data_IF_620637224860
#
_entry.id   IF_620637224860
#
_cell.length_a   1.000
_cell.length_b   1.000
_cell.length_c   1.000
_cell.angle_alpha   90.00
_cell.angle_beta   90.00
_cell.angle_gamma   90.00
#
_symmetry.space_group_name_H-M   'P 1'
#
loop_
_entity.id
_entity.type
_entity.pdbx_description
1 polymer ?
#
# COMPACT_ATOMS: atom_id res chain seq x y z
N UNK A 1 -19.52 18.66 0.39
CA UNK A 1 -20.44 18.20 -0.60
C UNK A 1 -19.84 17.96 -2.24
N UNK A 2 -20.04 19.16 -2.35
CA UNK A 2 -18.89 18.65 -3.61
C UNK A 2 -17.92 18.39 -3.64
N UNK A 3 -16.82 18.99 -2.63
CA UNK A 3 -15.23 18.33 -2.35
C UNK A 3 -15.11 16.57 -2.18
N UNK A 4 -16.66 16.52 -1.65
CA UNK A 4 -16.80 15.02 -1.21
C UNK A 4 -16.97 14.00 -2.31
N UNK A 5 -17.87 14.54 -3.00
CA UNK A 5 -17.46 13.57 -4.72
C UNK A 5 -17.06 14.03 -5.61
N UNK A 6 -16.12 15.15 -5.72
CA UNK A 6 -14.77 15.19 -6.42
C UNK A 6 -13.83 14.19 -5.60
N UNK A 7 -13.25 14.16 -3.77
CA UNK A 7 -12.55 13.41 -3.45
C UNK A 7 -13.16 11.72 -3.83
N UNK A 8 -14.56 11.77 -4.04
CA UNK A 8 -14.69 9.85 -3.80
C UNK A 8 -14.75 9.20 -5.68
N UNK A 9 -14.24 10.41 -6.64
CA UNK A 9 -14.07 10.10 -8.34
C UNK A 9 -12.47 10.26 -8.00
N UNK A 10 -12.16 10.84 -7.80
CA UNK A 10 -10.73 11.27 -7.33
C UNK A 10 -9.99 9.80 -7.00
N UNK A 11 -10.55 9.21 -5.72
CA UNK A 11 -10.31 8.12 -4.86
C UNK A 11 -10.35 6.70 -5.48
N UNK A 12 -12.00 6.96 -6.44
CA UNK A 12 -11.64 5.92 -7.46
C UNK A 12 -10.85 5.77 -8.64
N UNK A 13 -10.26 7.00 -8.91
CA UNK A 13 -9.92 6.92 -10.40
C UNK A 13 -8.35 6.45 -9.86
N UNK A 14 -7.42 6.69 -8.51
CA UNK A 14 -6.44 6.40 -8.30
C UNK A 14 -6.64 5.19 -7.55
N UNK A 15 -6.96 4.18 -7.64
CA UNK A 15 -7.59 2.93 -7.54
C UNK A 15 -7.54 2.17 -8.66
N UNK A 16 -7.87 3.03 -9.60
CA UNK A 16 -7.65 2.05 -11.25
C UNK A 16 -6.47 2.22 -11.43
N UNK A 17 -5.46 3.38 -11.37
CA UNK A 17 -4.26 3.77 -12.08
C UNK A 17 -2.96 3.28 -11.41
N UNK A 18 -2.08 2.29 -11.52
CA UNK A 18 -1.51 1.84 -11.11
C UNK A 18 -0.11 2.84 -11.04
N UNK A 19 0.75 2.79 -9.70
CA UNK A 19 1.38 3.97 -8.91
C UNK A 19 0.79 5.17 -8.45
N UNK A 20 -0.30 5.45 -8.83
CA UNK A 20 -1.28 6.58 -7.73
C UNK A 20 -1.87 5.75 -6.71
N UNK A 21 -1.51 6.70 -5.76
CA UNK A 21 -1.60 6.61 -4.38
C UNK A 21 -2.71 7.49 -3.65
N UNK A 22 -3.29 7.58 -2.55
CA UNK A 22 -4.14 8.69 -1.95
C UNK A 22 -3.66 9.85 -1.32
N UNK A 23 -2.37 9.59 -1.36
CA UNK A 23 -0.96 10.06 -0.82
C UNK A 23 -0.87 11.49 -1.44
N UNK A 24 -0.53 11.31 -3.00
CA UNK A 24 -0.49 12.08 -4.27
C UNK A 24 -1.28 13.22 -4.31
N UNK A 25 -3.18 12.42 -4.21
CA UNK A 25 -3.95 13.58 -3.70
C UNK A 25 -3.72 14.38 -2.82
N UNK A 26 -2.96 14.44 -1.68
CA UNK A 26 -2.90 15.06 -0.74
C UNK A 26 -2.24 16.26 -0.81
N UNK A 27 -1.58 16.46 -2.16
CA UNK A 27 -1.25 17.97 -3.22
C UNK A 27 -2.48 18.80 -3.83
N UNK A 28 -3.68 18.21 -4.33
CA UNK A 28 -4.21 18.33 -4.81
C UNK A 28 -5.63 19.51 -4.13
N UNK A 29 -5.45 19.16 -2.87
CA UNK A 29 -6.85 19.64 -1.93
C UNK A 29 -6.50 19.40 -0.67
N UNK A 30 -6.79 20.87 0.06
CA UNK A 30 -6.81 20.70 1.38
C UNK A 30 -7.83 20.80 2.44
N UNK A 31 -8.83 20.49 1.52
CA UNK A 31 -10.32 19.97 1.78
C UNK A 31 -10.57 18.61 2.49
N UNK A 32 -10.58 18.44 3.75
CA UNK A 32 -11.00 17.33 4.48
C UNK A 32 -11.58 15.97 3.74
N UNK A 33 -12.95 16.97 3.71
CA UNK A 33 -13.98 15.96 2.70
C UNK A 33 -13.75 15.23 1.90
N UNK A 34 -12.53 16.34 1.02
CA UNK A 34 -12.38 15.85 -0.25
C UNK A 34 -11.29 14.21 -0.28
N UNK A 35 -9.96 14.94 0.78
CA UNK A 35 -9.18 13.76 1.35
C UNK A 35 -9.46 12.02 1.74
N UNK A 36 -10.77 12.25 2.61
CA UNK A 36 -11.19 11.38 3.32
C UNK A 36 -12.08 10.55 2.47
N UNK A 37 -13.12 11.76 1.42
CA UNK A 37 -13.68 10.77 0.86
C UNK A 37 -12.70 9.71 -0.75
N UNK A 38 -11.55 10.59 -0.91
CA UNK A 38 -10.98 10.07 -1.34
C UNK A 38 -10.04 8.76 -1.07
N UNK A 39 -10.09 8.99 0.17
CA UNK A 39 -9.42 7.93 0.85
C UNK A 39 -10.10 6.58 0.88
N UNK A 40 -11.38 6.77 1.45
CA UNK A 40 -12.43 5.43 1.49
C UNK A 40 -12.48 5.03 0.17
N UNK A 41 -12.61 5.75 -1.10
CA UNK A 41 -12.87 5.21 -2.13
C UNK A 41 -11.89 4.14 -2.64
N UNK A 42 -10.79 5.00 -2.46
CA UNK A 42 -9.21 4.41 -3.30
C UNK A 42 -8.73 3.47 -1.87
N UNK A 43 -9.46 2.89 -1.32
CA UNK A 43 -9.56 1.36 -0.35
C UNK A 43 -10.11 0.64 -1.07
N UNK A 44 -11.51 0.47 -1.52
CA UNK A 44 -11.93 -0.40 -2.27
C UNK A 44 -11.61 -0.66 -3.84
N UNK A 45 -11.64 0.65 -4.23
CA UNK A 45 -11.02 0.69 -5.79
C UNK A 45 -9.90 0.08 -6.17
N UNK A 46 -8.75 0.10 -5.16
CA UNK A 46 -7.55 -0.16 -5.95
C UNK A 46 -7.36 -1.74 -5.94
N UNK A 47 -8.45 -2.41 -5.82
CA UNK A 47 -8.71 -4.05 -6.25
C UNK A 47 -8.73 -3.99 -8.13
N UNK A 48 -8.61 -2.83 -8.51
CA UNK A 48 -8.83 -2.86 -9.90
C UNK A 48 -7.46 -3.12 -10.10
N UNK A 49 -6.64 -2.42 -9.95
CA UNK A 49 -4.93 -2.17 -9.95
C UNK A 49 -4.34 -3.80 -9.36
N UNK A 50 -5.07 -4.70 -8.42
CA UNK A 50 -4.70 -6.05 -8.33
C UNK A 50 -5.58 -7.38 -9.36
N UNK A 51 -6.29 -6.91 -10.20
CA UNK A 51 -7.57 -7.67 -10.90
C UNK A 51 -7.13 -7.52 -12.46
N UNK A 52 -6.72 -6.26 -12.73
CA UNK A 52 -6.45 -6.13 -14.41
C UNK A 52 -4.62 -5.76 -14.20
N UNK A 53 -3.61 -5.20 -13.74
CA UNK A 53 -3.03 -5.25 -14.14
C UNK A 53 -1.90 -5.89 -13.17
N UNK A 54 -2.47 -6.85 -12.28
CA UNK A 54 -1.81 -7.48 -11.43
C UNK A 54 -0.25 -6.68 -10.67
N UNK A 55 -0.95 -5.43 -10.17
CA UNK A 55 0.33 -4.52 -9.43
C UNK A 55 -0.57 -4.18 -8.41
N UNK A 56 -0.11 -3.86 -6.90
CA UNK A 56 -0.49 -2.83 -6.32
C UNK A 56 0.20 -2.28 -5.37
N UNK A 57 0.86 -1.36 -5.47
CA UNK A 57 2.01 -0.59 -4.62
C UNK A 57 2.20 -0.97 -2.85
N UNK A 58 0.95 -1.37 -2.61
CA UNK A 58 1.01 -2.25 -1.22
C UNK A 58 1.24 -3.19 -0.72
N UNK A 59 0.76 -4.29 -1.84
CA UNK A 59 0.49 -5.58 -1.88
C UNK A 59 1.89 -6.05 -2.57
N UNK A 60 3.24 -6.05 -2.84
CA UNK A 60 4.05 -6.43 -4.19
C UNK A 60 4.58 -7.71 -3.71
N UNK A 61 4.34 -8.36 -2.15
CA UNK A 61 5.24 -9.15 -1.52
C UNK A 61 4.33 -10.75 -2.31
N UNK A 62 2.69 -9.76 -2.40
CA UNK A 62 1.32 -10.79 -2.51
C UNK A 62 1.38 -11.47 -4.20
N UNK A 63 2.05 -10.28 -5.16
CA UNK A 63 1.10 -10.67 -6.55
C UNK A 63 0.98 -11.91 -7.35
N UNK A 64 1.97 -12.97 -6.76
CA UNK A 64 2.28 -14.30 -7.50
C UNK A 64 0.61 -15.11 -6.73
N UNK A 65 0.40 -14.77 -5.28
CA UNK A 65 -0.40 -15.41 -4.99
C UNK A 65 -1.81 -14.68 -5.44
N UNK A 66 -1.98 -13.61 -5.60
CA UNK A 66 -3.21 -12.75 -6.16
C UNK A 66 -3.21 -13.50 -7.82
N UNK A 67 -2.28 -13.37 -8.49
CA UNK A 67 -2.42 -13.83 -9.99
C UNK A 67 -2.87 -15.60 -9.49
N UNK A 68 -2.28 -16.31 -8.61
CA UNK A 68 -2.76 -17.83 -9.10
C UNK A 68 -4.76 -17.92 -8.63
N UNK A 69 -4.84 -16.91 -7.91
CA UNK A 69 -6.18 -16.78 -7.29
C UNK A 69 -6.98 -15.92 -8.28
N UNK A 70 -6.83 -15.25 -8.80
CA UNK A 70 -7.65 -14.49 -10.02
C UNK A 70 -7.51 -15.50 -10.93
N UNK A 71 -6.85 -16.59 -11.32
CA UNK A 71 -7.17 -17.62 -12.12
C UNK A 71 -7.92 -18.58 -11.73
N UNK A 72 -7.85 -18.87 -10.25
CA UNK A 72 -8.51 -20.06 -9.95
C UNK A 72 -9.98 -20.08 -9.88
N UNK A 73 -10.31 -18.33 -8.88
CA UNK A 73 -11.76 -17.79 -8.38
C UNK A 73 -12.51 -16.72 -9.29
N UNK A 74 -11.26 -16.20 -9.58
CA UNK A 74 -11.96 -14.82 -10.55
C UNK A 74 -12.15 -13.58 -10.14
N UNK A 75 -12.64 -12.43 -11.09
CA UNK A 75 -12.29 -11.16 -10.44
C UNK A 75 -13.01 -10.58 -9.53
N UNK A 76 -14.26 -11.05 -9.65
CA UNK A 76 -15.91 -10.90 -8.96
C UNK A 76 -15.19 -11.20 -6.92
N UNK A 77 -14.60 -12.42 -6.79
CA UNK A 77 -14.13 -13.69 -5.45
C UNK A 77 -13.32 -12.36 -5.17
N UNK A 78 -11.71 -11.69 -6.07
CA UNK A 78 -10.91 -11.05 -5.17
C UNK A 78 -11.96 -9.86 -5.26
N UNK A 79 -12.88 -8.98 -5.91
CA UNK A 79 -12.91 -7.70 -5.25
C UNK A 79 -13.97 -7.99 -3.59
N UNK A 80 -14.83 -8.65 -3.81
CA UNK A 80 -15.46 -9.41 -2.77
C UNK A 80 -14.68 -9.76 -1.30
N UNK A 81 -13.48 -10.45 -1.43
CA UNK A 81 -12.77 -10.77 -0.35
C UNK A 81 -11.58 -9.64 -0.12
N UNK A 82 -11.74 -9.08 -0.91
CA UNK A 82 -10.76 -7.26 -0.65
C UNK A 82 -11.57 -7.10 0.14
N UNK A 83 -13.25 -6.48 -0.44
CA UNK A 83 -13.96 -5.27 0.26
C UNK A 83 -14.19 -5.69 1.47
N UNK A 84 -14.35 -7.43 2.12
CA UNK A 84 -14.53 -8.24 3.10
C UNK A 84 -13.57 -7.30 4.08
N UNK A 85 -12.46 -7.48 3.53
CA UNK A 85 -11.14 -7.30 4.33
C UNK A 85 -10.81 -5.55 4.48
N UNK A 86 -10.95 -5.00 3.72
CA UNK A 86 -11.80 -3.52 3.40
C UNK A 86 -13.13 -3.23 4.55
N UNK A 87 -13.88 -3.51 4.99
CA UNK A 87 -15.23 -3.76 5.58
C UNK A 87 -14.82 -3.88 7.21
N UNK A 88 -14.18 -4.81 7.66
CA UNK A 88 -13.93 -5.61 8.62
C UNK A 88 -12.82 -4.50 9.08
N UNK A 89 -11.68 -4.34 8.34
CA UNK A 89 -10.99 -3.39 9.12
C UNK A 89 -11.38 -2.15 9.15
N UNK A 90 -12.59 -1.41 8.71
CA UNK A 90 -12.94 -0.23 9.30
C UNK A 90 -13.78 -0.35 9.82
N UNK A 91 -14.74 -1.06 10.54
CA UNK A 91 -15.43 -1.33 11.62
C UNK A 91 -15.13 -1.98 12.92
N UNK A 92 -13.87 -2.74 12.95
CA UNK A 92 -12.86 -3.06 14.13
C UNK A 92 -12.36 -2.11 15.25
N UNK A 93 -11.58 -1.59 14.26
CA UNK A 93 -11.43 -0.04 14.70
C UNK A 93 -11.91 1.19 15.16
N UNK A 94 -13.56 1.16 14.39
CA UNK A 94 -13.92 1.86 15.11
C UNK A 94 -14.64 1.79 16.45
N UNK A 95 -14.77 0.25 16.67
CA UNK A 95 -15.22 -0.05 17.81
C UNK A 95 -14.43 -0.30 19.12
N UNK A 96 -12.88 0.18 18.95
CA UNK A 96 -11.82 0.48 19.62
C UNK A 96 -11.32 1.69 19.45
N UNK A 97 -12.26 3.06 18.99
CA UNK A 97 -12.24 4.35 18.52
C UNK A 97 -12.65 4.80 20.13
N UNK A 98 -11.19 5.70 20.76
CA UNK A 98 -11.32 6.38 21.74
C UNK A 98 -11.03 5.62 23.29
N UNK A 99 -10.52 4.19 23.15
CA UNK A 99 -10.42 3.38 24.11
C UNK A 99 -8.57 4.46 24.97
N UNK A 100 -8.11 5.04 23.67
CA UNK A 100 -6.21 5.43 24.78
C UNK A 100 -5.34 4.02 24.39
N UNK A 101 -6.09 3.09 24.04
CA UNK A 101 -5.31 1.91 24.03
C UNK A 101 -3.91 2.40 22.90
N UNK A 102 -3.91 2.88 21.68
CA UNK A 102 -2.82 3.20 20.77
C UNK A 102 -2.10 4.31 21.26
N UNK A 103 -2.59 5.59 21.97
CA UNK A 103 -1.36 6.36 22.84
C UNK A 103 -1.05 5.66 23.54
N UNK A 104 -1.19 4.93 24.40
CA UNK A 104 -0.48 3.96 25.70
C UNK A 104 0.47 2.94 24.66
N UNK A 105 -0.08 1.96 23.96
CA UNK A 105 0.94 1.18 23.36
C UNK A 105 1.85 1.64 22.53
N UNK A 106 1.53 3.01 21.77
CA UNK A 106 2.89 3.90 20.94
C UNK A 106 3.83 4.33 21.95
N UNK A 107 3.26 5.06 23.76
CA UNK A 107 4.81 5.21 24.31
C UNK A 107 5.29 4.49 24.84
N UNK A 108 5.04 2.67 25.20
CA UNK A 108 5.33 1.99 25.55
C UNK A 108 6.44 1.45 24.49
N UNK A 109 6.25 1.36 23.33
CA UNK A 109 6.30 0.57 21.98
C UNK A 109 8.05 1.59 21.29
N UNK A 110 7.80 3.47 21.72
CA UNK A 110 8.37 4.30 21.31
C UNK A 110 10.05 4.40 21.72
N UNK A 111 11.00 3.78 22.56
CA UNK A 111 11.80 3.30 23.02
C UNK A 111 12.63 2.62 21.92
N UNK A 112 11.63 1.51 21.84
CA UNK A 112 12.08 0.42 21.10
C UNK A 112 11.85 -0.16 19.38
N UNK A 113 11.32 1.50 18.81
CA UNK A 113 10.88 0.95 17.42
C UNK A 113 12.60 1.21 16.72
N UNK A 114 13.85 1.56 17.02
CA UNK A 114 15.10 1.35 15.99
C UNK A 114 15.31 -0.24 16.07
N UNK A 115 15.34 -0.56 17.27
CA UNK A 115 15.41 -2.40 17.44
C UNK A 115 14.47 -3.26 16.64
N UNK A 116 13.03 -2.53 16.57
CA UNK A 116 12.13 -3.45 15.98
C UNK A 116 12.46 -3.44 14.41
N UNK A 117 12.64 -1.82 14.14
CA UNK A 117 13.32 -2.12 12.47
C UNK A 117 14.71 -2.67 11.93
N UNK A 118 15.58 -3.06 12.90
CA UNK A 118 16.36 -3.56 12.94
C UNK A 118 16.51 -5.09 12.62
N UNK A 119 15.75 -5.55 13.54
CA UNK A 119 15.13 -7.29 13.49
C UNK A 119 14.64 -7.24 12.37
N UNK A 120 13.47 -6.63 11.98
CA UNK A 120 12.64 -6.76 10.73
C UNK A 120 13.91 -6.89 10.06
N UNK A 121 14.32 -5.96 9.31
CA UNK A 121 15.12 -5.51 8.29
C UNK A 121 16.47 -7.34 8.08
N UNK A 122 17.09 -7.38 9.43
CA UNK A 122 17.67 -8.80 9.55
C UNK A 122 16.69 -9.71 9.40
N UNK A 123 15.60 -9.98 9.79
CA UNK A 123 15.02 -10.93 9.76
C UNK A 123 14.26 -11.62 7.99
N UNK A 124 13.80 -10.04 7.20
CA UNK A 124 13.65 -10.25 5.77
C UNK A 124 14.82 -10.62 5.32
N UNK A 125 16.06 -10.42 5.73
CA UNK A 125 17.46 -10.97 4.94
C UNK A 125 17.72 -12.17 4.94
N UNK A 126 17.05 -13.18 6.36
CA UNK A 126 17.61 -14.11 6.72
C UNK A 126 16.95 -15.41 5.89
N UNK A 127 15.09 -14.84 6.22
CA UNK A 127 14.00 -15.39 5.39
C UNK A 127 14.13 -15.22 4.21
N UNK A 128 14.79 -14.37 3.25
CA UNK A 128 14.63 -14.71 2.15
C UNK A 128 15.78 -16.35 1.07
N UNK A 129 15.22 -16.82 0.49
CA UNK A 129 15.59 -17.21 -0.52
C UNK A 129 17.45 -16.90 -1.14
N UNK A 130 17.41 -16.12 -1.27
CA UNK A 130 18.72 -15.41 -2.10
C UNK A 130 19.20 -14.52 -1.03
N UNK A 131 19.94 -14.89 0.20
CA UNK A 131 20.13 -13.67 1.13
C UNK A 131 20.79 -12.94 0.75
N UNK A 132 21.97 -13.16 -0.40
CA UNK A 132 23.00 -12.69 -0.21
C UNK A 132 22.67 -11.29 -1.67
N UNK A 133 21.77 -11.85 -2.88
CA UNK A 133 21.19 -10.68 -3.55
C UNK A 133 20.14 -9.99 -3.61
N UNK A 134 19.31 -10.55 -1.92
CA UNK A 134 18.80 -9.88 -1.03
C UNK A 134 19.39 -8.60 -0.75
N UNK A 135 20.21 -8.40 0.39
CA UNK A 135 21.23 -7.83 0.97
C UNK A 135 21.50 -7.03 -0.12
N UNK A 136 21.87 -7.20 -1.36
CA UNK A 136 22.44 -6.22 -1.92
C UNK A 136 21.79 -4.94 -3.12
N UNK A 137 20.29 -6.22 -2.61
CA UNK A 137 19.61 -4.66 -3.14
C UNK A 137 19.01 -4.36 -2.56
N UNK A 138 18.82 -4.63 -1.26
CA UNK A 138 18.14 -4.30 0.32
C UNK A 138 19.34 -2.71 0.27
N UNK A 139 20.67 -2.76 0.34
CA UNK A 139 21.20 -1.65 0.62
C UNK A 139 22.00 -1.01 -0.57
N UNK A 140 21.57 -1.24 -1.60
CA UNK A 140 21.17 -0.35 -3.04
C UNK A 140 20.31 0.22 -3.50
N UNK A 141 18.64 -0.59 -2.94
CA UNK A 141 17.41 0.72 -2.63
C UNK A 141 17.63 1.35 -1.72
N UNK A 142 18.23 1.08 -0.51
CA UNK A 142 18.93 1.81 0.94
C UNK A 142 19.44 3.27 0.24
N UNK A 143 20.66 3.41 -0.40
CA UNK A 143 21.23 4.27 -0.69
C UNK A 143 20.48 5.39 -1.33
N UNK A 144 19.72 4.87 -2.59
CA UNK A 144 19.00 5.43 -3.20
C UNK A 144 17.91 6.23 -2.44
N UNK A 145 17.34 4.96 -2.09
CA UNK A 145 16.15 6.05 -1.03
C UNK A 145 16.84 7.26 0.16
N UNK A 146 18.18 7.30 0.59
CA UNK A 146 19.15 8.05 1.51
C UNK A 146 19.33 9.24 0.89
N UNK A 147 19.71 8.94 -0.58
CA UNK A 147 19.34 10.33 -1.78
C UNK A 147 18.41 10.78 -2.02
N UNK A 148 17.50 10.28 -2.31
CA UNK A 148 15.92 10.74 -2.68
C UNK A 148 15.45 11.40 -1.28
N UNK A 149 15.46 10.86 -0.53
CA UNK A 149 14.19 11.61 0.13
C UNK A 149 14.72 12.64 1.00
N UNK A 150 16.00 13.08 0.99
CA UNK A 150 16.58 14.31 1.46
C UNK A 150 16.65 15.21 0.44
N UNK A 151 16.30 14.82 -0.95
CA UNK A 151 16.65 16.00 -2.14
C UNK A 151 15.36 16.09 -2.75
N UNK A 152 14.62 15.01 -3.10
CA UNK A 152 13.60 15.00 -3.80
C UNK A 152 12.43 15.19 -3.62
N UNK A 153 11.54 16.36 -3.91
CA UNK A 153 10.09 16.62 -3.97
C UNK A 153 9.57 15.21 -3.80
N UNK A 154 8.69 14.73 -3.35
CA UNK A 154 7.48 13.34 -3.85
C UNK A 154 8.39 12.20 -3.82
N UNK A 155 9.90 12.40 -3.29
CA UNK A 155 10.24 11.17 -3.42
C UNK A 155 9.80 9.82 -3.50
N UNK A 156 8.89 9.70 -2.12
CA UNK A 156 8.69 8.02 -2.52
C UNK A 156 7.94 8.03 -3.34
N UNK A 157 6.94 8.82 -4.26
CA UNK A 157 6.24 8.50 -5.29
C UNK A 157 7.07 7.75 -6.48
N UNK A 158 8.05 8.83 -6.94
CA UNK A 158 8.75 8.87 -8.24
C UNK A 158 9.68 7.13 -7.57
N UNK A 159 9.87 6.90 -6.74
CA UNK A 159 10.71 5.96 -6.43
C UNK A 159 9.65 4.59 -6.50
N UNK A 160 8.61 4.66 -6.05
CA UNK A 160 7.53 3.30 -5.37
C UNK A 160 7.01 3.11 -7.47
N UNK A 161 6.66 4.60 -8.20
CA UNK A 161 6.46 4.04 -9.49
C UNK A 161 7.58 2.93 -10.24
N UNK A 162 8.83 3.43 -9.93
CA UNK A 162 9.85 3.16 -10.39
C UNK A 162 10.48 1.57 -10.36
N UNK A 163 10.05 1.68 -9.00
CA UNK A 163 10.35 -0.22 -8.20
C UNK A 163 8.99 -0.75 -8.65
N UNK A 164 7.92 -0.16 -8.88
CA UNK A 164 6.82 -1.22 -8.86
C UNK A 164 6.08 -1.03 -9.85
N UNK A 165 5.41 -0.26 -10.28
CA UNK A 165 4.79 0.37 -11.11
C UNK A 165 5.09 0.29 -12.63
N UNK A 166 6.30 0.84 -12.92
CA UNK A 166 6.86 0.48 -14.68
C UNK A 166 7.47 -0.44 -14.70
N UNK A 167 8.13 -1.47 -13.84
CA UNK A 167 8.21 -2.75 -14.55
C UNK A 167 7.00 -3.63 -14.71
N UNK A 168 6.07 -3.47 -13.99
CA UNK A 168 4.93 -4.06 -14.36
C UNK A 168 4.01 -3.83 -15.41
N UNK A 169 4.14 -2.39 -15.33
CA UNK A 169 3.73 -1.73 -17.16
C UNK A 169 4.54 -2.45 -18.20
N UNK A 170 6.00 -2.32 -17.89
CA UNK A 170 6.84 -2.15 -19.05
C UNK A 170 6.43 -3.72 -19.60
N UNK A 171 6.93 -4.64 -19.14
CA UNK A 171 6.90 -5.77 -18.84
C UNK A 171 5.37 -6.64 -19.64
N UNK A 172 4.57 -6.33 -18.69
CA UNK A 172 3.61 -7.10 -19.30
C UNK A 172 3.10 -6.87 -20.64
N UNK A 173 3.47 -5.44 -21.15
CA UNK A 173 3.48 -5.82 -22.34
C UNK A 173 2.33 -6.59 -23.44
N UNK A 174 1.38 -6.43 -23.53
CA UNK A 174 0.39 -7.60 -24.31
C UNK A 174 0.86 -8.81 -24.27
N UNK A 175 0.62 -9.34 -22.55
CA UNK A 175 -0.25 -10.52 -21.89
C UNK A 175 -1.21 -10.62 -21.41
N UNK A 176 -2.20 -9.74 -21.76
CA UNK A 176 -3.48 -9.76 -20.92
C UNK A 176 -3.99 -11.46 -20.99
N UNK A 177 -4.68 -11.51 -19.17
CA UNK A 177 -5.06 -12.33 -20.11
C UNK A 177 -6.71 -12.44 -18.99
N UNK A 178 -7.31 -12.74 -20.52
CA UNK A 178 -8.84 -12.51 -20.04
C UNK A 178 -9.18 -13.37 -18.56
N UNK A 179 -9.08 -12.58 -17.46
CA UNK A 179 -9.70 -13.19 -16.35
C UNK A 179 -11.02 -13.40 -16.42
N UNK A 180 -11.67 -14.89 -15.59
CA UNK A 180 -13.10 -14.75 -15.67
C UNK A 180 -13.82 -14.52 -14.49
N UNK A 181 -14.87 -13.68 -14.47
CA UNK A 181 -15.63 -12.83 -13.76
C UNK A 181 -15.52 -13.67 -12.33
N UNK A 182 -15.83 -15.28 -12.40
CA UNK A 182 -15.99 -15.87 -11.21
C UNK A 182 -17.48 -15.91 -10.44
N UNK A 183 -17.20 -16.71 -9.28
CA UNK A 183 -18.09 -16.64 -8.61
C UNK A 183 -18.45 -16.25 -7.47
N UNK A 184 -19.49 -15.52 -6.63
CA UNK A 184 -20.03 -15.31 -5.39
C UNK A 184 -20.00 -16.42 -4.45
N UNK A 185 -18.67 -16.88 -3.75
CA UNK A 185 -18.49 -17.73 -2.90
C UNK A 185 -18.08 -17.16 -1.64
N UNK A 186 -18.51 -17.13 -0.55
CA UNK A 186 -17.73 -16.78 1.07
C UNK A 186 -17.11 -18.01 1.50
N UNK A 187 -15.91 -17.66 2.06
CA UNK A 187 -15.22 -18.68 2.82
C UNK A 187 -15.02 -17.96 4.41
N UNK A 188 -15.40 -18.84 5.14
CA UNK A 188 -15.47 -18.12 6.81
C UNK A 188 -14.00 -18.02 7.53
N UNK A 189 -13.16 -18.82 6.63
CA UNK A 189 -11.20 -18.65 7.17
C UNK A 189 -11.23 -17.04 6.50
N UNK A 190 -11.98 -16.16 5.29
CA UNK A 190 -11.38 -14.67 5.10
C UNK A 190 -12.24 -13.95 6.39
N UNK A 191 -13.17 -14.30 6.75
CA UNK A 191 -13.76 -13.43 7.69
C UNK A 191 -12.46 -13.23 9.37
N UNK A 192 -12.31 -14.36 9.49
CA UNK A 192 -11.24 -14.63 10.74
C UNK A 192 -9.85 -14.19 10.52
N UNK A 193 -9.58 -14.36 9.04
CA UNK A 193 -8.00 -13.81 8.32
C UNK A 193 -8.61 -11.75 8.31
N UNK A 194 -9.33 -11.51 8.45
CA UNK A 194 -10.20 -9.83 7.96
C UNK A 194 -10.03 -9.41 9.69
N UNK A 195 -10.51 -10.40 10.64
CA UNK A 195 -10.53 -9.68 12.03
C UNK A 195 -9.03 -9.30 12.76
N UNK A 196 -8.31 -10.73 12.22
CA UNK A 196 -7.09 -10.42 12.67
C UNK A 196 -6.02 -9.19 11.99
N UNK A 197 -6.21 -9.30 10.40
CA UNK A 197 -5.87 -8.13 9.60
C UNK A 197 -5.90 -6.61 10.54
N UNK A 198 -7.08 -6.22 10.74
CA UNK A 198 -7.59 -5.32 11.88
C UNK A 198 -6.63 -5.24 13.27
N UNK A 199 -6.43 -6.26 13.71
CA UNK A 199 -5.29 -6.14 15.07
C UNK A 199 -4.25 -6.01 14.24
N UNK A 200 -3.50 -6.44 13.63
CA UNK A 200 -2.48 -6.00 12.87
C UNK A 200 -2.13 -4.85 12.25
N UNK A 201 -3.15 -3.89 11.98
CA UNK A 201 -3.18 -2.85 11.41
C UNK A 201 -3.16 -1.83 12.30
N UNK A 202 -3.42 -2.41 13.77
CA UNK A 202 -3.14 -1.23 15.25
C UNK A 202 -2.05 -1.65 15.48
N UNK A 203 -1.12 -2.74 15.06
CA UNK A 203 0.38 -2.68 15.12
C UNK A 203 0.93 -2.30 13.84
N UNK A 204 0.86 -2.03 12.91
CA UNK A 204 1.19 -1.65 11.52
C UNK A 204 1.31 0.02 11.76
N UNK A 205 0.37 0.81 12.56
CA UNK A 205 0.38 2.45 12.79
C UNK A 205 1.59 2.45 13.43
N UNK A 206 1.92 1.87 14.60
CA UNK A 206 3.17 1.71 15.53
C UNK A 206 4.43 1.44 15.15
N UNK A 207 4.43 0.78 14.26
CA UNK A 207 6.23 0.42 13.94
C UNK A 207 5.96 1.35 12.74
N UNK A 208 6.90 2.01 12.31
CA UNK A 208 7.53 3.40 11.35
C UNK A 208 8.34 1.78 10.48
N UNK A 209 8.16 2.17 9.31
CA UNK A 209 9.03 1.12 7.99
C UNK A 209 8.62 -0.15 7.89
N UNK A 210 8.31 -0.87 9.13
CA UNK A 210 7.63 -2.15 8.93
C UNK A 210 5.90 -2.25 8.75
N UNK A 211 5.29 -0.80 8.81
CA UNK A 211 3.90 -0.64 8.67
C UNK A 211 3.54 -0.94 7.48
N UNK A 212 4.59 -1.25 6.63
CA UNK A 212 3.74 -1.93 5.16
C UNK A 212 2.60 -3.55 5.19
N UNK A 213 1.65 -3.18 4.87
CA UNK A 213 0.64 -4.57 5.40
C UNK A 213 0.43 -5.75 4.56
N UNK A 214 1.51 -5.42 3.50
CA UNK A 214 2.10 -6.82 2.47
C UNK A 214 3.68 -7.24 3.54
N UNK A 215 4.43 -6.59 4.19
CA UNK A 215 5.20 -7.61 5.49
C UNK A 215 4.52 -7.37 6.42
N UNK A 216 3.22 -7.09 6.94
CA UNK A 216 2.45 -7.88 8.08
C UNK A 216 1.85 -8.90 7.56
N UNK A 217 1.03 -8.83 6.25
CA UNK A 217 0.33 -10.13 5.78
C UNK A 217 1.75 -11.52 5.14
N UNK A 218 2.72 -10.87 4.73
CA UNK A 218 3.97 -12.03 4.54
C UNK A 218 4.65 -12.78 5.89
N UNK A 219 4.54 -12.07 7.00
CA UNK A 219 5.51 -12.27 7.97
C UNK A 219 4.30 -13.74 8.66
N UNK A 220 2.95 -13.33 8.56
CA UNK A 220 1.93 -14.33 9.12
C UNK A 220 1.44 -15.47 7.92
N UNK A 221 2.00 -15.58 6.93
CA UNK A 221 1.72 -16.13 5.28
C UNK A 221 1.47 -17.38 5.99
N UNK A 222 2.48 -18.10 7.00
CA UNK A 222 2.08 -19.37 7.11
C UNK A 222 1.33 -19.93 8.04
N UNK A 223 0.53 -18.76 8.79
CA UNK A 223 -0.58 -19.37 9.25
C UNK A 223 -2.14 -19.10 8.39
N UNK A 224 -1.96 -18.62 7.36
CA UNK A 224 -3.21 -17.87 6.21
C UNK A 224 -3.34 -19.22 5.22
N UNK A 225 -4.90 -19.63 5.88
CA UNK A 225 -5.17 -20.95 5.02
C UNK A 225 -5.58 -21.44 3.19
N UNK A 226 -5.41 -19.61 3.29
CA UNK A 226 -6.23 -19.78 1.43
C UNK A 226 -5.42 -18.33 1.28
N UNK A 227 -5.62 -18.68 -0.65
CA UNK A 227 -5.21 -16.80 -1.02
C UNK A 227 -6.88 -15.94 -0.79
N UNK A 228 -7.37 -16.49 -0.58
CA UNK A 228 -8.82 -15.46 -0.22
C UNK A 228 -8.59 -14.63 0.83
N UNK A 229 -8.34 -15.88 2.32
CA UNK A 229 -7.74 -14.96 3.48
C UNK A 229 -6.59 -14.47 3.48
N UNK A 230 -5.93 -14.56 2.44
CA UNK A 230 -4.37 -13.64 2.86
C UNK A 230 -4.95 -12.25 1.66
N UNK A 231 -6.06 -12.00 0.78
CA UNK A 231 -6.28 -10.84 0.30
C UNK A 231 -6.90 -10.02 1.30
N UNK A 232 -8.52 -11.15 2.26
CA UNK A 232 -9.17 -10.17 3.24
C UNK A 232 -8.51 -9.82 4.07
N UNK A 233 -6.82 -10.57 4.90
CA UNK A 233 -5.77 -10.10 5.87
C UNK A 233 -5.07 -9.16 5.32
N UNK A 234 -4.92 -8.86 4.12
CA UNK A 234 -4.12 -7.48 3.75
C UNK A 234 -5.18 -6.40 3.17
N UNK A 235 -6.17 -6.48 2.94
CA UNK A 235 -7.17 -5.16 2.34
C UNK A 235 -7.47 -4.71 4.19
N UNK A 236 -7.88 -5.89 4.90
CA UNK A 236 -8.07 -5.20 6.73
C UNK A 236 -6.99 -4.64 7.05
N UNK A 237 -5.68 -5.40 6.81
CA UNK A 237 -4.39 -4.53 7.30
C UNK A 237 -4.52 -2.88 6.59
N UNK A 238 -4.83 -2.81 5.63
CA UNK A 238 -4.54 -1.67 4.64
C UNK A 238 -5.53 -0.67 5.53
N UNK A 239 -6.82 -0.92 5.19
CA UNK A 239 -8.03 0.04 5.69
C UNK A 239 -7.92 -0.16 7.41
N UNK A 240 -7.89 -0.76 8.27
CA UNK A 240 -7.34 -0.47 10.00
C UNK A 240 -6.29 0.47 9.83
N UNK A 241 -5.42 0.57 9.42
CA UNK A 241 -4.14 1.60 8.99
C UNK A 241 -4.79 2.95 8.86
N UNK A 242 -5.55 2.96 8.07
CA UNK A 242 -5.95 4.42 7.59
C UNK A 242 -6.97 5.06 8.54
N UNK A 243 -8.07 4.25 9.66
CA UNK A 243 -8.71 4.06 10.64
C UNK A 243 -6.98 4.85 11.52
N UNK A 244 -6.44 3.55 12.27
CA UNK A 244 -5.26 4.02 13.40
C UNK A 244 -4.41 5.28 12.93
N UNK A 245 -4.15 5.40 11.56
CA UNK A 245 -3.70 6.35 11.57
C UNK A 245 -4.45 7.66 11.56
N UNK A 246 -5.59 8.15 11.33
CA UNK A 246 -6.25 9.13 11.75
C UNK A 246 -6.28 8.93 13.45
N UNK A 247 -6.57 8.08 13.83
CA UNK A 247 -6.56 8.40 15.84
C UNK A 247 -5.07 8.36 16.03
N UNK A 248 -4.27 7.88 15.66
CA UNK A 248 -2.29 8.44 15.63
C UNK A 248 -2.38 9.90 15.55
N UNK A 249 -2.84 10.64 14.37
CA UNK A 249 -3.12 12.19 14.44
C UNK A 249 -3.69 12.61 15.70
N UNK A 250 -4.70 12.21 16.01
CA UNK A 250 -6.12 13.25 16.36
C UNK A 250 -5.27 12.96 18.60
N UNK A 251 -4.82 11.55 18.67
CA UNK A 251 -4.23 11.41 19.97
C UNK A 251 -2.78 11.56 20.32
N UNK A 252 -1.73 11.08 19.30
CA UNK A 252 -0.32 11.36 19.15
C UNK A 252 0.23 12.48 18.77
N UNK A 253 -0.58 13.26 18.05
CA UNK A 253 -0.25 13.84 17.06
C UNK A 253 0.63 13.66 15.65
N UNK A 254 1.23 12.54 15.60
CA UNK A 254 1.80 11.72 14.81
C UNK A 254 1.32 11.20 13.30
N UNK A 255 1.91 11.77 12.28
CA UNK A 255 1.23 11.67 10.75
C UNK A 255 1.85 10.45 10.45
N UNK A 256 1.09 9.24 10.35
CA UNK A 256 2.34 7.93 9.81
C UNK A 256 1.60 7.43 8.37
N UNK A 257 0.44 8.40 7.79
CA UNK A 257 -0.08 7.88 6.02
C UNK A 257 0.09 9.91 6.00
N UNK A 258 0.51 9.75 4.44
CA UNK A 258 0.97 11.04 3.82
C UNK A 258 -0.46 11.53 3.22
N UNK A 259 -1.50 11.38 3.14
CA UNK A 259 -2.94 11.81 2.98
C UNK A 259 -3.38 12.29 4.17
N UNK A 260 -3.14 11.93 5.49
CA UNK A 260 -3.56 13.14 6.51
C UNK A 260 -2.73 14.16 6.39
N UNK A 261 -1.96 14.53 6.20
CA UNK A 261 -1.04 15.65 6.41
C UNK A 261 -1.88 16.87 5.99
N UNK A 262 -2.92 16.37 5.23
CA UNK A 262 -4.04 18.03 4.22
C UNK A 262 -5.33 17.23 4.91
N UNK A 263 -5.35 16.38 6.04
CA UNK A 263 -6.62 16.16 6.82
C UNK A 263 -6.30 17.10 8.43
N UNK A 264 -7.44 17.87 9.18
CA UNK A 264 -7.40 18.60 9.86
C UNK A 264 -8.03 17.07 11.09
N UNK A 265 -9.01 16.92 10.69
CA UNK A 265 -9.75 16.33 12.00
C UNK A 265 -10.28 15.04 10.67
N UNK A 266 -9.86 13.79 11.26
CA UNK A 266 -10.60 12.09 10.34
C UNK A 266 -11.72 12.27 10.97
N UNK A 267 -12.62 12.02 9.65
CA UNK A 267 -13.92 11.76 10.09
C UNK A 267 -14.05 10.18 9.77
N UNK A 268 -14.10 9.34 10.21
CA UNK A 268 -14.17 8.03 10.05
C UNK A 268 -15.34 7.31 9.78
N UNK A 269 -16.24 7.53 9.89
CA UNK A 269 -18.35 7.94 9.44
C UNK A 269 -17.60 7.94 7.34
N UNK A 270 -17.05 9.28 7.86
CA UNK A 270 -17.45 9.61 6.23
C UNK A 270 -16.26 9.12 5.70
N UNK A 271 -15.25 7.95 5.78
CA UNK A 271 -14.57 7.15 5.39
C UNK A 271 -14.98 5.88 5.09
N UNK A 272 -15.91 5.44 5.78
CA UNK A 272 -16.66 4.01 5.87
C UNK A 272 -17.82 4.15 4.35
N UNK A 273 -18.35 5.26 4.97
CA UNK A 273 -19.74 5.60 4.08
C UNK A 273 -19.16 6.13 2.44
N UNK A 274 -17.65 6.34 2.34
CA UNK A 274 -17.22 6.34 0.69
C UNK A 274 -17.08 4.92 0.59
N UNK A 275 -16.43 3.91 1.13
CA UNK A 275 -15.88 3.16 1.14
C UNK A 275 -17.17 1.89 0.55
N UNK A 276 -18.00 1.90 1.14
CA UNK A 276 -19.43 1.66 0.97
C UNK A 276 -20.06 1.67 -0.77
N UNK A 277 -20.31 2.72 -0.55
CA UNK A 277 -20.34 3.98 -2.06
C UNK A 277 -19.83 3.26 -3.18
N UNK A 278 -18.25 3.05 -2.78
CA UNK A 278 -17.29 2.93 -4.25
C UNK A 278 -16.90 1.31 -4.26
N UNK A 279 -17.72 0.95 -3.40
CA UNK A 279 -18.37 -0.92 -3.03
C UNK A 279 -19.28 -1.42 -4.18
N UNK A 280 -20.10 -0.56 -4.23
CA UNK A 280 -21.93 -0.78 -4.92
C UNK A 280 -21.22 -0.44 -6.27
N UNK A 281 -20.10 0.73 -6.61
CA UNK A 281 -19.74 1.34 -7.87
C UNK A 281 -18.82 0.22 -8.64
N UNK A 282 -17.86 -0.38 -7.94
CA UNK A 282 -16.73 -1.17 -8.05
C UNK A 282 -17.57 -2.83 -8.47
N UNK A 283 -18.48 -2.89 -7.60
CA UNK A 283 -19.66 -4.38 -8.29
C UNK A 283 -19.91 -4.12 -9.71
N UNK A 284 -20.65 -2.79 -9.90
CA UNK A 284 -20.83 -2.57 -11.65
C UNK A 284 -19.68 -2.47 -12.39
N UNK A 285 -18.72 -1.88 -12.37
CA UNK A 285 -17.88 -2.01 -13.04
C UNK A 285 -16.93 -3.37 -13.04
N UNK A 286 -16.73 -4.33 -11.95
CA UNK A 286 -15.74 -5.59 -12.13
C UNK A 286 -16.82 -5.97 -13.31
N UNK A 287 -17.80 -6.09 -13.29
CA UNK A 287 -18.81 -7.01 -14.25
C UNK A 287 -18.63 -5.91 -15.92
N UNK A 288 -18.52 -5.06 -16.33
CA UNK A 288 -18.40 -4.41 -17.45
C UNK A 288 -16.98 -4.10 -17.81
N UNK A 289 -15.98 -4.25 -17.12
CA UNK A 289 -14.63 -3.85 -17.87
C UNK A 289 -14.34 -4.93 -18.12
N UNK A 290 -13.95 -5.54 -19.20
CA UNK A 290 -13.26 -6.62 -19.42
C UNK A 290 -11.75 -6.70 -19.42
N UNK A 291 -11.06 -5.27 -19.68
CA UNK A 291 -9.64 -4.91 -19.50
C UNK A 291 -9.23 -3.52 -19.14
N UNK A 292 -8.42 -2.96 -18.85
CA UNK A 292 -7.86 -1.80 -19.13
C UNK A 292 -6.54 -1.69 -19.30
N UNK A 293 -6.13 -2.33 -20.22
CA UNK A 293 -5.11 -1.81 -21.34
C UNK A 293 -4.45 -0.96 -21.99
N UNK A 294 -5.99 -0.01 -22.40
CA UNK A 294 -5.82 1.05 -22.77
C UNK A 294 -5.42 2.25 -21.84
N UNK A 295 -5.51 2.05 -20.81
CA UNK A 295 -4.85 3.09 -19.59
C UNK A 295 -3.58 2.92 -19.11
N UNK A 296 -2.66 1.81 -19.95
CA UNK A 296 -1.52 1.87 -19.96
C UNK A 296 -0.50 2.57 -20.30
N UNK A 297 -0.49 2.93 -21.35
CA UNK A 297 -0.08 4.17 -21.95
C UNK A 297 -0.48 5.65 -21.43
N UNK A 298 -1.44 5.84 -21.05
CA UNK A 298 -1.77 7.16 -20.20
C UNK A 298 -0.83 7.30 -18.99
N UNK A 299 -1.02 5.91 -18.38
CA UNK A 299 -0.67 5.73 -16.97
C UNK A 299 1.20 5.66 -17.06
N UNK A 300 1.84 5.27 -18.00
CA UNK A 300 3.14 5.34 -18.22
C UNK A 300 3.67 7.31 -18.68
N UNK A 301 2.40 7.77 -19.65
CA UNK A 301 2.72 9.11 -19.59
C UNK A 301 2.99 10.15 -18.46
N UNK A 302 1.76 9.35 -17.46
CA UNK A 302 1.46 10.34 -15.95
C UNK A 302 2.67 9.92 -15.40
N UNK A 303 3.07 8.72 -15.14
CA UNK A 303 4.20 8.61 -13.95
C UNK A 303 5.34 9.32 -14.34
N UNK A 304 5.78 9.05 -16.09
CA UNK A 304 6.67 10.18 -16.23
C UNK A 304 6.61 11.49 -16.21
N UNK A 305 5.56 12.13 -16.70
CA UNK A 305 5.29 13.41 -16.30
C UNK A 305 4.80 13.95 -14.90
N UNK A 306 4.70 13.29 -13.88
CA UNK A 306 4.67 13.55 -12.55
C UNK A 306 6.07 13.17 -12.51
N UNK A 307 6.94 12.79 -12.44
CA UNK A 307 8.02 12.65 -11.54
C UNK A 307 8.81 13.55 -12.60
N UNK A 308 9.00 14.08 -13.71
CA UNK A 308 9.34 15.21 -14.21
C UNK A 308 8.94 16.83 -13.55
N UNK A 309 7.75 16.87 -13.28
CA UNK A 309 6.52 17.70 -12.69
C UNK A 309 7.87 18.43 -11.40
N UNK A 310 7.26 16.94 -10.56
CA UNK A 310 7.91 17.34 -8.84
C UNK A 310 9.78 17.23 -8.71
N UNK A 311 10.38 16.85 -10.03
CA UNK A 311 11.98 16.82 -9.79
C UNK A 311 12.58 17.46 -11.14
N UNK A 312 12.14 17.83 -11.86
CA UNK A 312 12.41 17.45 -13.20
C UNK A 312 13.29 16.59 -13.51
N UNK A 313 14.53 16.91 -14.45
CA UNK A 313 15.59 15.94 -15.19
C UNK A 313 15.65 15.09 -14.02
N UNK A 314 16.08 15.31 -12.52
CA UNK A 314 16.31 14.57 -11.37
C UNK A 314 15.68 13.45 -11.12
N UNK A 315 14.08 13.28 -11.47
CA UNK A 315 12.93 13.02 -10.77
C UNK A 315 13.36 12.03 -12.20
N UNK A 316 13.83 12.01 -13.44
CA UNK A 316 13.22 11.13 -14.45
C UNK A 316 14.66 10.19 -14.24
N UNK A 317 16.02 10.83 -13.54
CA UNK A 317 17.16 10.22 -13.43
C UNK A 317 16.52 8.74 -11.98
N UNK A 318 16.11 9.66 -11.38
CA UNK A 318 15.74 8.53 -10.17
C UNK A 318 14.66 7.87 -10.10
N UNK A 319 13.45 8.38 -11.05
CA UNK A 319 12.55 7.06 -11.61
C UNK A 319 13.06 5.90 -12.81
N UNK A 320 14.07 6.29 -13.14
CA UNK A 320 15.16 5.44 -13.80
C UNK A 320 15.96 4.05 -13.17
N UNK A 321 16.41 4.77 -12.28
CA UNK A 321 17.50 3.86 -11.19
C UNK A 321 16.13 3.04 -10.70
N UNK A 322 15.33 3.72 -9.90
CA UNK A 322 14.40 2.71 -9.19
C UNK A 322 13.53 1.48 -10.53
N UNK A 323 13.36 1.99 -11.04
CA UNK A 323 12.85 1.05 -12.50
C UNK A 323 13.98 -0.20 -13.04
N UNK A 324 15.56 0.43 -12.77
CA UNK A 324 16.41 -0.69 -12.62
C UNK A 324 16.33 -1.65 -11.75
N UNK A 325 16.66 -0.99 -10.36
CA UNK A 325 16.76 -1.85 -9.41
C UNK A 325 15.39 -3.07 -8.90
N UNK A 326 13.59 -1.76 -9.25
CA UNK A 326 12.98 -3.42 -9.70
C UNK A 326 12.78 -4.23 -10.76
N UNK A 327 12.96 -3.77 -12.12
CA UNK A 327 13.81 -5.11 -12.67
C UNK A 327 14.50 -6.14 -12.25
N UNK A 328 15.53 -5.67 -11.47
CA UNK A 328 16.83 -6.53 -11.64
C UNK A 328 15.92 -7.40 -10.56
N UNK A 329 15.19 -7.01 -9.25
CA UNK A 329 14.56 -8.03 -8.27
C UNK A 329 13.79 -8.99 -9.27
N UNK A 330 13.33 -8.42 -10.20
CA UNK A 330 12.67 -9.53 -11.06
C UNK A 330 13.14 -10.67 -11.69
N UNK A 331 14.42 -10.39 -12.41
CA UNK A 331 14.87 -10.63 -13.29
C UNK A 331 15.99 -11.72 -12.15
N UNK A 332 16.46 -11.03 -11.48
CA UNK A 332 17.08 -12.14 -10.02
C UNK A 332 15.97 -13.12 -9.03
N UNK A 333 15.24 -12.91 -9.57
CA UNK A 333 13.82 -13.96 -8.67
C UNK A 333 14.23 -13.77 -6.71
N UNK A 334 14.42 -12.41 -7.02
CA UNK A 334 14.52 -12.43 -5.17
C UNK A 334 13.65 -11.74 -5.15
N UNK A 335 12.81 -11.56 -3.91
CA UNK A 335 11.64 -11.00 -3.22
C UNK A 335 11.77 -9.79 -3.65
N UNK A 336 10.84 -8.82 -4.19
CA UNK A 336 10.46 -7.36 -3.94
C UNK A 336 10.34 -6.41 -3.11
N UNK A 337 10.22 -7.33 -1.68
CA UNK A 337 10.34 -6.38 -0.11
C UNK A 337 12.01 -6.05 -0.15
N UNK A 338 12.32 -6.51 -0.87
CA UNK A 338 14.03 -5.85 -0.80
C UNK A 338 14.36 -4.42 -1.06
N UNK A 339 13.34 -4.31 -1.97
CA UNK A 339 13.70 -2.62 -2.66
C UNK A 339 12.83 -1.50 -1.01
N UNK A 340 12.32 -2.44 -0.13
CA UNK A 340 11.88 -1.29 1.22
C UNK A 340 12.97 -1.12 1.76
N UNK A 341 14.38 -1.52 1.36
CA UNK A 341 15.65 -0.88 2.05
C UNK A 341 15.41 0.60 1.92
N UNK A 342 14.84 1.37 0.29
CA UNK A 342 14.95 2.76 0.42
C UNK A 342 14.07 3.49 1.95
N UNK A 343 12.98 2.61 2.49
CA UNK A 343 12.60 3.46 3.36
C UNK A 343 13.38 3.27 4.92
N UNK A 344 13.60 1.31 4.84
CA UNK A 344 14.14 0.98 6.36
C UNK A 344 15.46 1.62 6.47
N UNK A 345 16.53 1.68 5.80
CA UNK A 345 17.51 2.02 6.14
C UNK A 345 17.91 3.29 6.22
N UNK A 346 17.48 4.56 5.60
CA UNK A 346 17.36 5.61 5.93
C UNK A 346 16.83 5.82 7.49
N UNK A 347 16.08 5.82 7.57
CA UNK A 347 15.14 5.83 8.98
C UNK A 347 16.15 5.03 10.35
N UNK A 348 16.69 4.18 9.43
CA UNK A 348 17.53 3.37 10.74
C UNK A 348 18.79 4.56 11.25
N UNK A 349 19.58 4.68 10.04
CA UNK A 349 20.72 6.02 9.84
C UNK A 349 20.41 7.11 10.88
N UNK A 350 18.84 7.25 10.09
CA UNK A 350 18.95 9.12 11.13
C UNK A 350 18.65 8.72 12.05
N UNK A 351 18.62 7.48 12.95
CA UNK A 351 18.09 7.37 14.06
C UNK A 351 19.33 7.05 15.16
N UNK A 352 20.06 5.85 14.40
CA UNK A 352 21.62 5.18 15.00
C UNK A 352 22.63 6.87 14.94
N UNK A 353 22.68 7.32 13.98
CA UNK A 353 23.60 8.16 14.09
C UNK A 353 23.66 9.45 15.08
N UNK A 354 22.36 9.78 15.48
CA UNK A 354 22.63 10.92 16.35
C UNK A 354 22.51 9.81 17.83
N UNK A 355 22.48 8.78 18.25
CA UNK A 355 22.19 7.83 19.53
C UNK A 355 23.85 7.53 19.61
N UNK A 356 24.82 7.46 18.27
CA UNK A 356 26.12 7.04 18.74
C UNK A 356 26.92 8.40 18.82
N UNK A 357 26.33 9.63 18.73
CA UNK A 357 27.55 10.63 18.74
C UNK A 357 27.13 11.28 19.91
N UNK A 358 26.52 11.13 20.70
CA UNK A 358 26.34 11.14 22.79
C UNK A 358 26.61 9.89 23.01
#
# INVERSE_FOLDING_TARGET
>A
MIDALLGFFAGMLSGFIPGMHINSLAQLSSSDEFMITAAGSFLISSVFQMVFFLSSVQEVAALPLIGRLLKREGRLSVLIYHSLGVIIGLVVPLLIYKTGALKSAYWALKPYIWLILLISSLLLIIKSKERKKYAALFLLSGVVGWVAINNIREAFFIMFSGFFALPLLLERAGKERHVKLGSLDFDKKSLASSLLGSVLGFFAILLPGISSPSIMATVFLPAIPSGTSYISLLSSITASQYLYGGYAKSEIGIERLGWLKSVAEPNPYLLLTSSLFALALSLLLVRKLKSLSLLRVPVLVYIVGLSFYYASMWGLLLLFASYAIGRLSIEERVERTAVLGSLLLPTLVGKLIPMLLF
#
